data_IF_617753194106
#
_entry.id   IF_617753194106
#
_cell.length_a   1.000
_cell.length_b   1.000
_cell.length_c   1.000
_cell.angle_alpha   90.00
_cell.angle_beta   90.00
_cell.angle_gamma   90.00
#
_symmetry.space_group_name_H-M   'P 1'
#
loop_
_entity.id
_entity.type
_entity.pdbx_description
1 polymer ?
#
# COMPACT_ATOMS: atom_id res chain seq x y z
N UNK A 1 -5.40 -5.73 7.29
CA UNK A 1 -5.04 -4.21 7.01
C UNK A 1 -6.36 -3.71 6.30
N UNK A 2 -6.61 -2.00 7.11
CA UNK A 2 -7.74 -1.91 6.21
C UNK A 2 -7.14 -0.61 5.55
N UNK A 3 -7.88 0.39 4.47
CA UNK A 3 -7.81 0.98 3.42
C UNK A 3 -7.08 2.16 3.80
N UNK A 4 -7.32 3.01 5.12
CA UNK A 4 -7.02 4.20 5.78
C UNK A 4 -5.59 3.63 6.14
N UNK A 5 -4.72 2.56 6.73
CA UNK A 5 -4.14 2.29 7.19
C UNK A 5 -2.63 1.76 6.13
N UNK A 6 -3.14 1.26 5.10
CA UNK A 6 -2.81 1.22 3.68
C UNK A 6 -2.75 2.30 2.64
N UNK A 7 -3.19 3.23 2.81
CA UNK A 7 -3.18 4.60 2.42
C UNK A 7 -1.91 5.67 3.04
N UNK A 8 -1.75 5.75 4.80
CA UNK A 8 -0.36 5.74 5.43
C UNK A 8 0.72 5.04 5.01
N UNK A 9 0.57 4.16 4.53
CA UNK A 9 1.92 3.24 4.44
C UNK A 9 2.07 3.25 2.46
N UNK A 10 1.66 3.88 1.98
CA UNK A 10 1.68 3.66 0.62
C UNK A 10 2.79 4.49 0.04
N UNK A 11 3.18 5.61 0.87
CA UNK A 11 4.47 6.24 0.20
C UNK A 11 5.71 5.24 0.95
N UNK A 12 5.69 4.85 2.28
CA UNK A 12 6.86 3.85 2.61
C UNK A 12 6.67 2.55 2.11
N UNK A 13 5.75 2.15 1.40
CA UNK A 13 5.64 0.77 0.29
C UNK A 13 6.42 1.39 -0.28
N UNK A 14 6.43 2.82 -1.44
CA UNK A 14 6.92 2.62 -2.63
C UNK A 14 8.72 3.57 -2.68
N UNK A 15 8.68 3.64 -1.90
CA UNK A 15 10.18 4.34 -0.97
C UNK A 15 10.75 3.06 -0.27
N UNK A 16 9.95 1.97 0.01
CA UNK A 16 11.30 0.49 0.30
C UNK A 16 11.06 0.57 1.93
N UNK A 17 10.74 1.24 2.66
CA UNK A 17 11.31 1.76 4.35
C UNK A 17 9.76 0.90 4.81
N UNK A 18 9.32 -0.12 4.32
CA UNK A 18 7.83 -0.90 5.26
C UNK A 18 9.11 -2.34 5.13
N UNK A 19 8.81 -2.87 6.31
CA UNK A 19 9.35 -4.12 6.96
C UNK A 19 8.60 -5.12 6.26
N UNK A 20 9.17 -6.60 6.05
CA UNK A 20 8.99 -7.59 5.31
C UNK A 20 7.23 -7.91 5.53
N UNK A 21 6.49 -7.77 6.82
CA UNK A 21 5.55 -8.25 6.95
C UNK A 21 4.49 -6.96 6.80
N UNK A 22 4.91 -5.74 6.53
CA UNK A 22 4.11 -4.70 6.22
C UNK A 22 3.77 -4.78 4.74
N UNK A 23 5.16 -4.84 4.02
CA UNK A 23 4.69 -5.27 3.03
C UNK A 23 3.95 -6.32 2.41
N UNK A 24 4.01 -7.35 2.53
CA UNK A 24 2.93 -8.50 3.03
C UNK A 24 1.47 -7.48 2.41
N UNK A 25 1.14 -7.59 4.29
CA UNK A 25 -0.46 -6.54 4.26
C UNK A 25 -0.47 -5.51 3.60
N UNK A 26 0.20 -4.81 3.17
CA UNK A 26 0.08 -3.71 1.81
C UNK A 26 -0.62 -4.16 0.73
N UNK A 27 0.41 -5.44 0.39
CA UNK A 27 0.23 -6.09 -1.33
C UNK A 27 -0.95 -6.99 -1.16
N UNK A 28 -1.49 -7.43 0.26
CA UNK A 28 -2.29 -8.26 -0.17
C UNK A 28 -3.75 -7.36 -0.14
N UNK A 29 -3.82 -6.52 0.67
CA UNK A 29 -4.89 -5.81 0.47
C UNK A 29 -4.87 -4.65 -1.20
N UNK A 30 -3.60 -4.37 -1.44
CA UNK A 30 -3.90 -3.87 -2.75
C UNK A 30 -4.31 -5.11 -3.93
N UNK A 31 -4.49 -6.30 -3.69
CA UNK A 31 -4.88 -7.41 -4.35
C UNK A 31 -6.81 -7.36 -4.28
N UNK A 32 -6.76 -7.19 -2.74
CA UNK A 32 -8.53 -6.88 -3.62
C UNK A 32 -9.20 -5.65 -2.72
N UNK A 33 -8.50 -4.42 -3.16
CA UNK A 33 -8.83 -3.16 -2.80
C UNK A 33 -8.35 -2.39 -4.08
N UNK A 34 -9.45 -1.86 -5.12
CA UNK A 34 -9.21 -1.03 -6.00
C UNK A 34 -9.25 0.80 -5.69
N UNK A 35 -9.50 0.74 -4.88
CA UNK A 35 -9.37 2.18 -4.33
C UNK A 35 -7.82 2.99 -3.96
N UNK A 36 -7.15 1.62 -2.80
CA UNK A 36 -5.82 1.53 -2.55
C UNK A 36 -4.98 1.51 -4.06
N UNK A 37 -5.22 0.77 -4.51
CA UNK A 37 -4.53 0.34 -5.86
C UNK A 37 -4.22 1.70 -6.68
N UNK A 38 -5.70 2.18 -7.02
CA UNK A 38 -5.54 3.50 -8.08
C UNK A 38 -5.03 4.76 -7.36
N UNK A 39 -4.47 4.99 -6.09
CA UNK A 39 -3.52 5.69 -4.73
C UNK A 39 -2.07 5.12 -5.60
N UNK A 40 -2.04 4.11 -5.00
CA UNK A 40 -0.50 3.66 -5.35
C UNK A 40 -0.27 3.84 -6.73
N UNK A 41 -1.13 3.52 -7.52
CA UNK A 41 -0.54 4.25 -8.82
C UNK A 41 -0.72 5.45 -9.05
N UNK A 42 -1.03 6.79 -8.45
CA UNK A 42 -1.42 7.90 -8.24
C UNK A 42 -0.14 8.07 -8.01
N UNK A 43 0.04 7.63 -6.71
CA UNK A 43 1.70 7.83 -6.60
C UNK A 43 3.15 7.30 -6.88
N UNK A 44 2.92 6.09 -7.31
CA UNK A 44 4.31 6.39 -9.06
C UNK A 44 4.57 7.07 -9.88
N UNK A 45 3.35 7.88 -10.01
CA UNK A 45 3.95 9.48 -11.08
C UNK A 45 4.81 9.95 -10.97
#
# INVERSE_FOLDING_TARGET
MNCKSVQIYLSAYLDGELSGQECLQVREHLGGCKDCRAEEQQLRS
#
